data_IF_525573389170
#
_entry.id   IF_525573389170
#
_cell.length_a   1.000
_cell.length_b   1.000
_cell.length_c   1.000
_cell.angle_alpha   90.00
_cell.angle_beta   90.00
_cell.angle_gamma   90.00
#
_symmetry.space_group_name_H-M   'P 1'
#
loop_
_entity.id
_entity.type
_entity.pdbx_description
1 polymer ?
#
# COMPACT_ATOMS: atom_id res chain seq x y z
N UNK A 1 4.99 -12.46 -5.48
CA UNK A 1 3.60 -12.66 -5.40
C UNK A 1 3.96 -13.92 -4.40
N UNK A 2 3.81 -13.15 -2.74
CA UNK A 2 4.00 -14.33 -1.33
C UNK A 2 2.30 -14.99 -1.75
N UNK A 3 2.87 -16.26 -1.52
CA UNK A 3 1.82 -17.32 -1.55
C UNK A 3 0.85 -17.42 -0.49
N UNK A 4 -0.66 -16.94 -0.61
CA UNK A 4 -1.25 -17.30 0.88
C UNK A 4 -0.79 -18.90 2.03
N UNK A 5 -0.42 -17.84 2.91
CA UNK A 5 0.33 -19.18 3.80
C UNK A 5 1.62 -19.46 3.63
N UNK A 6 2.18 -18.55 2.88
CA UNK A 6 3.89 -18.67 2.27
C UNK A 6 4.47 -18.94 3.28
N UNK A 7 4.47 -19.58 4.70
CA UNK A 7 5.15 -19.67 5.66
C UNK A 7 4.91 -20.97 6.51
N UNK A 8 5.60 -21.99 6.80
CA UNK A 8 4.99 -22.91 7.62
C UNK A 8 5.90 -22.87 8.94
N UNK A 9 5.00 -22.53 10.26
CA UNK A 9 5.76 -22.52 11.13
C UNK A 9 5.86 -23.98 12.15
N UNK A 10 6.76 -24.71 12.24
CA UNK A 10 6.89 -25.92 12.58
C UNK A 10 7.31 -25.53 14.19
N UNK A 11 6.33 -26.29 14.95
CA UNK A 11 6.80 -26.28 16.56
C UNK A 11 6.94 -27.68 17.23
N UNK A 12 7.87 -27.28 17.72
CA UNK A 12 8.64 -29.35 17.98
C UNK A 12 8.17 -29.45 19.92
N UNK A 13 7.58 -29.73 20.43
CA UNK A 13 6.96 -30.18 21.93
C UNK A 13 7.76 -31.32 21.95
N UNK A 14 8.15 -31.28 23.28
CA UNK A 14 8.52 -32.56 24.20
C UNK A 14 7.13 -33.31 24.91
N UNK A 15 6.77 -34.41 24.20
CA UNK A 15 5.78 -35.46 24.74
C UNK A 15 7.23 -35.93 26.14
N UNK A 16 7.17 -35.64 27.51
CA UNK A 16 7.79 -36.01 28.70
C UNK A 16 6.42 -36.61 29.13
N UNK A 17 6.24 -38.01 29.26
CA UNK A 17 4.92 -38.59 29.42
C UNK A 17 5.20 -39.10 30.99
N UNK A 18 4.57 -38.23 32.36
CA UNK A 18 4.82 -38.74 33.04
C UNK A 18 4.42 -40.07 33.50
N UNK A 19 5.22 -40.81 34.39
CA UNK A 19 4.79 -41.88 34.86
C UNK A 19 3.86 -41.62 36.65
N UNK A 20 2.78 -42.13 36.47
CA UNK A 20 2.31 -41.86 38.02
C UNK A 20 1.88 -43.29 38.65
N UNK A 21 2.13 -43.14 39.93
CA UNK A 21 2.10 -44.28 40.47
C UNK A 21 0.94 -43.78 41.04
N UNK A 22 -0.32 -44.93 40.73
CA UNK A 22 -1.55 -45.30 41.22
C UNK A 22 -1.57 -46.06 42.28
N UNK A 23 -1.64 -45.68 43.70
CA UNK A 23 -1.71 -46.72 44.61
C UNK A 23 -3.72 -47.60 44.57
N UNK A 24 -3.30 -48.77 43.96
CA UNK A 24 -4.53 -49.16 43.78
C UNK A 24 -4.97 -50.82 45.34
N UNK A 25 -6.18 -50.35 45.72
CA UNK A 25 -6.60 -51.46 46.88
C UNK A 25 -7.44 -52.15 46.22
N UNK A 26 -7.28 -53.58 46.09
CA UNK A 26 -8.34 -54.45 45.47
C UNK A 26 -8.56 -55.81 46.45
N UNK A 27 -9.81 -55.95 46.43
CA UNK A 27 -10.27 -57.34 47.52
C UNK A 27 -9.08 -58.57 47.34
N UNK A 28 -8.47 -59.19 47.65
CA UNK A 28 -7.73 -60.27 47.38
C UNK A 28 -7.82 -61.27 48.78
N UNK A 29 -7.48 -62.68 48.28
CA UNK A 29 -7.22 -63.75 49.47
C UNK A 29 -5.74 -63.53 49.61
N UNK A 30 -5.98 -62.73 51.26
CA UNK A 30 -4.52 -62.16 52.03
C UNK A 30 -4.17 -63.88 53.20
N UNK A 31 -3.20 -64.31 53.11
CA UNK A 31 -2.78 -64.91 53.69
C UNK A 31 -2.34 -64.68 55.30
N UNK A 32 -2.85 -64.79 56.68
CA UNK A 32 -2.49 -64.29 57.67
C UNK A 32 -1.22 -64.90 58.39
N UNK A 33 -0.29 -64.64 58.55
CA UNK A 33 1.10 -65.28 58.50
C UNK A 33 0.65 -65.52 60.37
N UNK A 34 -0.24 -64.52 61.29
CA UNK A 34 -0.64 -65.14 62.44
C UNK A 34 -1.45 -66.29 63.10
N UNK A 35 -1.98 -66.96 61.60
CA UNK A 35 -2.85 -68.39 61.59
C UNK A 35 -3.09 -69.14 60.70
N UNK A 36 -1.69 -70.12 60.85
CA UNK A 36 -2.10 -71.55 60.30
C UNK A 36 -2.27 -71.53 58.63
N UNK A 37 -2.30 -70.88 57.89
CA UNK A 37 -2.76 -70.50 56.68
C UNK A 37 -4.18 -70.64 56.21
N UNK A 38 -5.00 -69.81 57.00
CA UNK A 38 -6.54 -69.90 56.73
C UNK A 38 -5.93 -68.70 55.43
N UNK A 39 -7.18 -68.63 54.33
CA UNK A 39 -6.87 -67.30 53.78
C UNK A 39 -8.24 -66.70 53.77
N UNK A 40 -8.13 -65.49 54.31
CA UNK A 40 -8.95 -64.25 54.63
C UNK A 40 -9.00 -63.41 53.32
N UNK A 41 -10.17 -62.90 53.16
CA UNK A 41 -10.42 -61.39 52.20
C UNK A 41 -10.37 -60.38 53.00
N UNK A 42 -9.23 -60.03 52.09
CA UNK A 42 -8.48 -58.54 52.96
C UNK A 42 -8.12 -58.27 51.74
N UNK A 43 -7.67 -56.57 51.84
CA UNK A 43 -7.51 -55.36 51.17
C UNK A 43 -6.14 -55.66 50.55
N UNK A 44 -5.44 -55.99 49.13
CA UNK A 44 -4.08 -56.38 48.97
C UNK A 44 -4.03 -54.73 48.20
N UNK A 45 -2.94 -53.72 48.50
CA UNK A 45 -2.19 -52.46 48.28
C UNK A 45 -1.19 -53.14 46.62
N UNK A 46 -1.41 -52.29 46.08
CA UNK A 46 -0.28 -52.45 44.93
C UNK A 46 -0.01 -51.33 44.10
N UNK A 47 1.08 -50.86 44.02
CA UNK A 47 0.97 -49.98 43.24
C UNK A 47 1.51 -50.00 41.63
N UNK A 48 0.85 -49.58 41.06
CA UNK A 48 0.65 -49.90 39.51
C UNK A 48 1.03 -48.63 38.84
N UNK A 49 1.84 -48.61 37.97
CA UNK A 49 2.54 -47.34 37.24
C UNK A 49 1.72 -47.45 35.79
N UNK A 50 0.87 -46.32 35.94
CA UNK A 50 0.10 -45.90 35.09
C UNK A 50 0.31 -45.19 34.04
N UNK A 51 0.83 -45.63 32.74
CA UNK A 51 1.89 -44.56 31.73
C UNK A 51 -0.20 -43.05 31.31
N UNK A 52 0.38 -42.08 31.95
CA UNK A 52 -0.71 -40.71 32.27
C UNK A 52 -0.75 -40.33 30.71
N UNK A 53 0.19 -40.36 29.56
CA UNK A 53 0.96 -39.97 28.09
C UNK A 53 -0.68 -40.78 27.44
N UNK A 54 -0.80 -41.98 27.57
CA UNK A 54 -1.89 -42.81 26.70
C UNK A 54 -3.14 -42.82 26.87
N UNK A 55 -3.45 -41.56 28.13
CA UNK A 55 -4.68 -40.87 28.55
C UNK A 55 -4.35 -39.76 28.25
N UNK A 56 -3.62 -39.20 27.48
CA UNK A 56 -3.68 -37.92 26.92
C UNK A 56 -3.27 -36.73 28.01
N UNK A 57 -2.75 -37.02 29.20
CA UNK A 57 -2.15 -35.92 30.45
C UNK A 57 -0.81 -35.99 30.44
N UNK A 58 -0.24 -34.80 29.39
CA UNK A 58 1.46 -34.88 29.65
C UNK A 58 1.66 -33.44 29.58
N UNK A 59 2.48 -33.08 30.21
CA UNK A 59 2.89 -31.56 30.01
C UNK A 59 3.95 -31.60 28.54
N UNK A 60 3.08 -30.60 28.07
CA UNK A 60 3.59 -30.13 26.82
C UNK A 60 4.52 -28.70 26.93
N UNK A 61 5.96 -29.50 27.22
CA UNK A 61 7.06 -27.91 27.31
C UNK A 61 7.59 -28.02 25.66
N UNK A 62 7.53 -26.80 25.14
CA UNK A 62 7.80 -26.36 23.77
C UNK A 62 9.38 -26.03 23.86
N UNK A 63 9.74 -26.95 22.85
CA UNK A 63 11.42 -27.63 22.39
C UNK A 63 11.84 -26.06 22.17
N UNK A 64 11.12 -25.53 20.92
CA UNK A 64 11.24 -24.70 19.96
C UNK A 64 10.60 -24.73 18.77
N UNK A 65 10.60 -23.36 18.05
CA UNK A 65 9.86 -23.12 16.74
C UNK A 65 11.28 -22.97 15.68
N UNK A 66 10.60 -23.25 14.66
CA UNK A 66 11.28 -22.88 13.26
C UNK A 66 10.55 -22.41 12.36
N UNK A 67 10.92 -21.65 11.59
CA UNK A 67 9.92 -20.91 10.35
C UNK A 67 10.45 -21.36 8.74
N UNK A 68 9.28 -22.15 7.59
CA UNK A 68 9.89 -21.90 6.72
C UNK A 68 9.18 -21.46 5.76
N UNK A 69 9.81 -20.65 4.53
CA UNK A 69 9.38 -19.98 3.79
C UNK A 69 9.05 -21.03 2.25
N UNK A 70 7.88 -21.10 2.13
CA UNK A 70 7.08 -21.49 0.93
C UNK A 70 7.08 -21.02 -0.60
N UNK A 71 6.80 -19.74 -0.29
CA UNK A 71 7.07 -18.68 -1.26
C UNK A 71 8.37 -18.86 -2.59
N UNK A 72 9.19 -18.87 -1.33
CA UNK A 72 10.61 -18.63 -2.25
C UNK A 72 10.74 -20.23 -3.28
N UNK A 73 10.37 -21.07 -2.02
CA UNK A 73 10.56 -22.31 -3.23
C UNK A 73 9.51 -22.73 -4.41
N UNK A 74 8.53 -22.37 -4.05
CA UNK A 74 7.30 -22.68 -5.24
C UNK A 74 7.88 -22.31 -6.22
N UNK A 75 8.20 -20.66 -5.93
CA UNK A 75 8.73 -19.62 -7.68
C UNK A 75 10.47 -20.22 -8.03
N UNK A 76 10.85 -20.69 -7.23
CA UNK A 76 12.03 -20.96 -7.39
C UNK A 76 12.04 -21.90 -8.66
N UNK A 77 12.21 -21.83 -9.51
CA UNK A 77 12.54 -22.67 -11.16
C UNK A 77 13.68 -23.40 -10.70
N UNK A 78 14.90 -23.24 -9.80
CA UNK A 78 16.03 -24.49 -9.60
C UNK A 78 15.68 -25.29 -8.03
N UNK A 79 14.45 -24.60 -7.41
CA UNK A 79 13.53 -25.42 -6.42
C UNK A 79 13.17 -26.95 -7.55
N UNK A 80 12.17 -26.20 -8.39
CA UNK A 80 11.18 -27.29 -9.01
C UNK A 80 11.83 -28.13 -9.88
N UNK A 81 13.33 -27.61 -10.02
CA UNK A 81 14.08 -28.53 -11.20
C UNK A 81 14.68 -29.23 -10.47
N UNK A 82 14.80 -29.59 -8.84
CA UNK A 82 15.39 -30.92 -8.09
C UNK A 82 14.29 -32.60 -8.51
N UNK A 83 15.22 -33.53 -8.43
CA UNK A 83 14.96 -35.04 -8.88
C UNK A 83 14.20 -35.16 -7.87
N UNK A 84 14.86 -34.81 -6.53
CA UNK A 84 14.19 -35.22 -5.25
C UNK A 84 14.62 -34.02 -4.53
N UNK A 85 13.53 -33.92 -3.45
CA UNK A 85 13.74 -32.78 -2.53
C UNK A 85 14.81 -33.10 -1.10
N UNK A 86 15.83 -32.04 -1.02
CA UNK A 86 16.56 -32.03 -0.07
C UNK A 86 16.30 -32.22 1.45
N UNK A 87 17.27 -33.15 2.17
CA UNK A 87 17.24 -32.95 3.60
C UNK A 87 17.71 -31.62 4.05
N UNK A 88 17.19 -30.82 4.89
CA UNK A 88 16.89 -29.25 5.06
C UNK A 88 17.21 -29.91 6.82
N UNK A 89 18.36 -29.43 7.45
CA UNK A 89 18.38 -28.83 9.02
C UNK A 89 18.36 -27.99 9.34
N UNK A 90 17.23 -27.75 10.72
CA UNK A 90 16.73 -26.22 10.98
C UNK A 90 16.98 -26.13 12.34
N UNK A 91 17.75 -24.77 12.89
CA UNK A 91 17.63 -24.91 14.33
C UNK A 91 16.60 -24.62 14.88
N UNK A 92 16.15 -25.19 16.15
CA UNK A 92 14.84 -24.96 16.64
C UNK A 92 15.49 -23.86 18.18
N UNK A 93 14.40 -22.90 18.22
CA UNK A 93 14.53 -21.37 18.88
C UNK A 93 13.30 -21.20 19.72
N UNK A 94 13.58 -21.52 21.04
CA UNK A 94 12.40 -21.44 22.47
C UNK A 94 12.17 -19.91 22.42
N UNK A 95 11.01 -19.70 22.61
CA UNK A 95 10.56 -18.51 22.75
C UNK A 95 11.53 -17.55 23.80
N UNK A 96 11.51 -17.77 24.70
CA UNK A 96 12.22 -17.28 25.94
C UNK A 96 13.71 -17.49 26.24
N UNK A 97 14.42 -18.16 24.91
CA UNK A 97 16.03 -17.99 25.23
C UNK A 97 16.14 -17.55 23.23
N UNK A 98 17.72 -16.76 22.93
CA UNK A 98 18.01 -16.55 22.04
C UNK A 98 18.52 -17.73 21.61
N UNK A 99 19.33 -18.62 22.71
CA UNK A 99 20.31 -19.85 22.11
C UNK A 99 19.09 -21.35 21.80
N UNK A 100 19.73 -21.77 20.37
CA UNK A 100 19.21 -22.79 19.58
C UNK A 100 18.96 -23.68 20.66
N UNK A 101 18.00 -25.12 21.03
CA UNK A 101 17.63 -25.94 21.66
C UNK A 101 17.83 -27.35 21.23
N UNK A 102 18.01 -27.09 19.81
CA UNK A 102 18.28 -28.23 19.16
C UNK A 102 18.41 -28.32 17.42
N UNK A 103 18.23 -29.25 16.81
CA UNK A 103 18.44 -29.31 15.24
C UNK A 103 17.01 -30.20 14.41
N UNK A 104 16.28 -29.64 13.91
CA UNK A 104 15.27 -30.78 13.46
C UNK A 104 15.42 -30.76 11.72
N UNK A 105 15.87 -32.41 11.37
CA UNK A 105 15.81 -32.73 10.13
C UNK A 105 14.61 -32.81 8.96
N UNK A 106 13.89 -32.35 8.04
CA UNK A 106 13.18 -32.44 7.76
C UNK A 106 13.36 -32.31 6.03
N UNK A 107 12.55 -33.10 5.24
CA UNK A 107 12.51 -32.62 4.19
C UNK A 107 11.40 -32.11 3.12
N UNK A 108 11.04 -31.04 2.64
CA UNK A 108 9.53 -30.59 2.19
C UNK A 108 9.27 -30.44 0.83
N UNK A 109 8.38 -31.78 0.64
CA UNK A 109 8.02 -31.76 -0.53
C UNK A 109 6.99 -30.76 -1.29
N UNK A 110 6.83 -29.81 -2.11
CA UNK A 110 5.28 -28.80 -2.39
C UNK A 110 4.83 -29.18 -4.03
N UNK A 111 3.86 -30.21 -3.59
CA UNK A 111 2.38 -31.02 -4.53
C UNK A 111 1.81 -30.09 -4.66
N UNK A 112 1.30 -29.73 -6.39
CA UNK A 112 0.47 -29.83 -6.58
C UNK A 112 -1.08 -31.05 -6.51
N UNK A 113 -2.18 -30.11 -6.55
CA UNK A 113 -3.50 -31.26 -6.41
C UNK A 113 -3.01 -32.15 -7.67
N UNK A 114 -2.93 -32.43 -8.78
CA UNK A 114 -2.52 -33.30 -9.58
C UNK A 114 -1.28 -34.27 -9.56
N UNK A 115 -0.23 -33.93 -9.01
CA UNK A 115 0.98 -34.83 -8.56
C UNK A 115 0.12 -35.51 -6.91
N UNK A 116 -0.54 -34.63 -6.60
CA UNK A 116 -1.18 -35.58 -4.78
C UNK A 116 -1.49 -36.94 -5.51
N UNK A 117 -2.75 -36.46 -6.11
CA UNK A 117 -3.59 -37.51 -6.89
C UNK A 117 -3.08 -38.52 -7.74
N UNK A 118 -1.84 -38.73 -8.28
CA UNK A 118 -1.08 -39.35 -8.96
C UNK A 118 -0.39 -40.27 -8.05
N UNK A 119 -0.16 -40.15 -6.93
CA UNK A 119 0.93 -40.70 -6.14
C UNK A 119 0.26 -41.52 -5.00
N UNK A 120 0.27 -42.85 -4.74
CA UNK A 120 0.08 -43.60 -3.46
C UNK A 120 0.65 -42.91 -1.71
N UNK A 121 0.18 -42.21 -1.40
CA UNK A 121 1.30 -41.83 -0.15
C UNK A 121 0.18 -42.55 1.35
N UNK A 122 1.36 -42.81 2.13
CA UNK A 122 0.98 -43.25 3.42
C UNK A 122 0.79 -42.18 4.44
N UNK A 123 0.97 -41.13 4.24
CA UNK A 123 0.48 -39.90 5.15
C UNK A 123 -0.12 -39.37 4.53
N UNK A 124 -1.47 -38.84 4.82
CA UNK A 124 -2.42 -37.77 4.77
C UNK A 124 -1.77 -36.46 4.50
N UNK A 125 -1.73 -35.58 3.54
CA UNK A 125 -0.99 -34.26 3.18
C UNK A 125 -2.11 -33.39 4.51
N UNK A 126 -1.54 -32.43 5.04
CA UNK A 126 -1.66 -31.35 6.04
C UNK A 126 -2.46 -30.38 4.68
N UNK A 127 -4.25 -30.23 5.14
CA UNK A 127 -4.69 -29.22 4.14
C UNK A 127 -3.90 -27.74 4.30
N UNK A 128 -3.57 -27.24 3.50
CA UNK A 128 -2.99 -25.85 3.95
C UNK A 128 -4.91 -25.08 3.37
N UNK A 129 -5.13 -24.69 4.89
CA UNK A 129 -6.30 -23.50 4.27
C UNK A 129 -5.61 -22.27 3.84
N UNK A 130 -6.31 -22.06 2.50
CA UNK A 130 -6.25 -20.75 1.61
C UNK A 130 -6.31 -19.38 3.47
N UNK A 131 -5.90 -18.59 3.97
CA UNK A 131 -6.11 -17.54 4.28
C UNK A 131 -7.16 -16.59 4.03
N UNK A 132 -7.80 -16.91 5.02
CA UNK A 132 -9.90 -16.25 4.86
C UNK A 132 -9.88 -14.69 4.04
N UNK A 133 -9.87 -14.70 3.34
CA UNK A 133 -10.36 -13.12 2.19
C UNK A 133 -11.51 -12.64 3.04
N UNK A 134 -10.86 -11.76 3.34
CA UNK A 134 -11.68 -10.72 4.10
C UNK A 134 -11.71 -8.99 3.58
N UNK A 135 -13.44 -8.50 3.12
CA UNK A 135 -13.38 -7.89 2.21
C UNK A 135 -13.18 -6.36 3.17
N UNK A 136 -12.77 -5.41 2.18
CA UNK A 136 -12.05 -4.14 2.41
C UNK A 136 -12.59 -3.27 1.22
N UNK A 137 -12.79 -2.34 2.11
CA UNK A 137 -13.43 -1.03 1.09
C UNK A 137 -12.31 -0.21 1.12
N UNK A 138 -12.13 0.50 -0.13
CA UNK A 138 -10.96 1.26 0.18
C UNK A 138 -11.70 2.67 -1.14
N UNK A 139 -11.10 3.66 0.51
CA UNK A 139 -11.83 5.45 -0.34
C UNK A 139 -10.80 5.74 -0.64
N UNK A 140 -11.20 6.49 -1.71
CA UNK A 140 -9.97 7.49 -1.81
C UNK A 140 -10.70 9.03 -2.14
N UNK A 141 -10.29 10.36 -1.19
CA UNK A 141 -11.18 11.70 -1.28
C UNK A 141 -9.94 12.37 -1.78
N UNK A 142 -10.59 13.06 -3.27
CA UNK A 142 -9.55 13.78 -4.03
C UNK A 142 -10.59 14.95 -3.46
N UNK A 143 -9.55 16.05 -3.02
CA UNK A 143 -9.58 17.13 -2.28
C UNK A 143 -9.42 18.45 -3.90
N UNK A 144 -8.55 18.80 -4.34
CA UNK A 144 -8.04 19.82 -4.72
C UNK A 144 -6.72 19.48 -5.13
N UNK A 145 -6.74 19.91 -7.14
CA UNK A 145 -5.48 19.94 -7.72
C UNK A 145 -5.11 21.38 -7.84
N UNK A 146 -3.42 21.60 -7.81
CA UNK A 146 -2.82 22.95 -8.06
C UNK A 146 -1.70 22.57 -8.69
N UNK A 147 -1.53 24.09 -9.38
CA UNK A 147 0.05 24.02 -10.29
C UNK A 147 -0.10 23.04 -11.23
N UNK A 148 -1.31 23.28 -11.63
CA UNK A 148 -1.42 22.49 -13.17
C UNK A 148 -1.43 23.37 -14.09
N UNK A 149 0.06 23.13 -14.99
CA UNK A 149 -0.13 24.58 -15.75
C UNK A 149 0.28 24.47 -17.07
N UNK A 150 -0.16 22.72 -17.60
CA UNK A 150 -0.27 22.27 -18.96
C UNK A 150 -0.83 23.10 -19.95
N UNK A 151 -1.73 23.26 -19.83
CA UNK A 151 -3.19 23.96 -20.22
C UNK A 151 -2.44 25.43 -21.35
N UNK A 152 -1.77 25.45 -20.18
CA UNK A 152 -1.46 27.24 -20.68
C UNK A 152 0.42 27.32 -20.79
N UNK A 153 0.81 26.62 -20.79
CA UNK A 153 2.31 26.07 -21.84
C UNK A 153 2.47 25.46 -23.11
N UNK A 154 1.09 24.50 -23.92
CA UNK A 154 0.74 24.73 -24.45
C UNK A 154 0.29 25.51 -25.99
N UNK A 155 -0.95 26.05 -25.15
CA UNK A 155 -1.91 26.94 -25.80
C UNK A 155 -1.09 28.41 -26.11
N UNK A 156 -0.51 28.87 -24.90
CA UNK A 156 0.56 30.22 -25.26
C UNK A 156 -0.53 31.58 -24.85
N UNK A 157 -2.05 31.03 -24.92
CA UNK A 157 -2.59 31.99 -24.38
C UNK A 157 -3.74 32.09 -23.45
N UNK A 158 -3.09 33.19 -22.49
CA UNK A 158 -3.30 33.31 -21.06
C UNK A 158 -5.03 33.27 -20.63
N UNK A 159 -6.24 33.74 -22.10
CA UNK A 159 -7.03 34.23 -21.68
C UNK A 159 -7.59 32.29 -21.82
N UNK A 160 -7.21 31.15 -22.24
CA UNK A 160 -7.50 29.95 -22.22
C UNK A 160 -7.58 29.49 -20.79
N UNK A 161 -8.73 29.64 -20.32
CA UNK A 161 -9.05 28.77 -19.22
C UNK A 161 -9.28 27.06 -19.34
N UNK A 162 -9.28 26.22 -18.42
CA UNK A 162 -8.30 24.91 -17.97
C UNK A 162 -10.12 24.37 -17.37
N UNK A 163 -10.33 23.50 -18.64
CA UNK A 163 -11.58 22.35 -17.31
C UNK A 163 -10.67 20.86 -17.17
N UNK A 164 -10.57 20.83 -15.70
CA UNK A 164 -9.99 19.43 -15.35
C UNK A 164 -10.98 18.87 -14.51
N UNK A 165 -10.35 17.80 -14.80
CA UNK A 165 -11.03 16.63 -13.92
C UNK A 165 -10.32 15.57 -13.54
N UNK A 166 -9.89 14.68 -12.72
CA UNK A 166 -9.44 14.13 -12.34
C UNK A 166 -9.71 12.27 -12.46
N UNK A 167 -8.79 11.27 -12.73
CA UNK A 167 -9.10 9.83 -13.01
C UNK A 167 -8.45 9.45 -12.16
N UNK A 168 -9.05 8.00 -11.68
CA UNK A 168 -8.37 7.15 -10.57
C UNK A 168 -8.79 5.85 -10.96
N UNK A 169 -7.37 5.23 -10.99
CA UNK A 169 -7.52 3.83 -11.48
C UNK A 169 -6.79 2.80 -9.68
N UNK A 170 -7.47 1.81 -9.54
CA UNK A 170 -6.73 0.89 -8.86
C UNK A 170 -6.01 -0.42 -9.34
N UNK A 171 -5.45 -0.76 -9.67
CA UNK A 171 -4.82 -1.71 -10.43
C UNK A 171 -4.37 -1.37 -11.62
N UNK A 172 -4.57 -2.32 -12.93
CA UNK A 172 -5.08 -2.57 -13.83
C UNK A 172 -6.16 -2.78 -15.01
N UNK A 173 -7.31 -3.06 -14.20
CA UNK A 173 -8.18 -3.59 -14.37
C UNK A 173 -9.27 -2.22 -14.72
N UNK A 174 -9.67 -2.07 -16.27
CA UNK A 174 -10.89 -1.04 -16.46
C UNK A 174 -11.82 -1.31 -15.63
N UNK A 175 -12.06 -2.03 -15.23
CA UNK A 175 -13.85 -1.82 -13.79
C UNK A 175 -13.09 -1.40 -12.44
N UNK A 176 -11.81 -0.81 -12.41
CA UNK A 176 -11.82 -0.29 -11.13
C UNK A 176 -11.45 1.10 -11.62
N UNK A 177 -11.50 1.93 -12.89
CA UNK A 177 -11.86 3.19 -12.87
C UNK A 177 -12.78 4.20 -12.05
N UNK A 178 -12.19 5.18 -11.55
CA UNK A 178 -13.27 6.07 -11.40
C UNK A 178 -12.68 7.58 -11.92
N UNK A 179 -13.65 8.85 -11.97
CA UNK A 179 -13.60 9.65 -12.12
C UNK A 179 -14.32 10.50 -11.55
N UNK A 180 -13.18 12.25 -11.32
CA UNK A 180 -14.65 13.18 -10.82
C UNK A 180 -15.24 13.55 -11.74
N UNK A 181 -16.33 15.11 -11.18
CA UNK A 181 -16.61 15.48 -11.84
C UNK A 181 -15.49 16.72 -12.40
N UNK A 182 -16.30 17.41 -13.62
CA UNK A 182 -15.59 18.02 -13.96
C UNK A 182 -15.43 19.86 -13.49
N UNK A 183 -14.35 19.77 -12.85
CA UNK A 183 -14.16 21.33 -12.69
C UNK A 183 -13.98 22.84 -13.84
N UNK A 184 -14.68 23.12 -14.11
CA UNK A 184 -14.68 24.09 -15.72
C UNK A 184 -13.99 25.79 -15.23
N UNK A 185 -13.57 26.36 -16.48
CA UNK A 185 -13.04 27.64 -16.06
C UNK A 185 -11.86 27.83 -15.23
N UNK A 186 -11.27 26.80 -14.56
CA UNK A 186 -9.82 27.21 -13.88
C UNK A 186 -9.28 28.27 -14.88
N UNK A 187 -9.09 29.41 -13.77
CA UNK A 187 -7.59 30.18 -14.44
C UNK A 187 -6.12 29.91 -14.00
N UNK A 188 -5.99 29.47 -13.34
CA UNK A 188 -4.56 29.49 -12.85
C UNK A 188 -4.23 27.63 -12.61
N UNK A 189 -4.97 26.76 -13.43
CA UNK A 189 -4.48 25.36 -13.16
C UNK A 189 -4.74 24.83 -11.55
N UNK A 190 -5.81 25.56 -10.62
CA UNK A 190 -6.13 25.29 -9.47
C UNK A 190 -7.23 24.29 -9.65
N UNK A 191 -8.29 23.51 -9.27
CA UNK A 191 -9.04 22.82 -9.07
C UNK A 191 -9.86 22.11 -7.98
N UNK A 192 -11.07 22.45 -7.58
CA UNK A 192 -11.43 21.54 -5.87
C UNK A 192 -12.71 20.80 -6.68
N UNK A 193 -12.43 19.18 -5.61
CA UNK A 193 -13.17 18.50 -6.07
C UNK A 193 -14.36 18.39 -4.99
N UNK A 194 -13.64 17.70 -3.92
CA UNK A 194 -14.13 17.39 -2.44
C UNK A 194 -14.84 16.15 -2.98
N UNK A 195 -14.20 15.29 -3.56
CA UNK A 195 -14.84 14.03 -4.49
C UNK A 195 -14.27 12.59 -3.71
N UNK A 196 -15.17 12.07 -3.60
CA UNK A 196 -14.81 10.73 -2.57
C UNK A 196 -15.46 9.74 -4.08
N UNK A 197 -14.40 8.38 -4.09
CA UNK A 197 -14.73 7.21 -4.46
C UNK A 197 -14.00 6.00 -3.69
N UNK A 198 -14.56 4.95 -4.04
CA UNK A 198 -14.81 3.68 -2.98
C UNK A 198 -14.63 2.33 -4.22
N UNK A 199 -13.78 1.39 -3.89
CA UNK A 199 -13.46 0.31 -4.43
C UNK A 199 -14.00 -0.90 -3.20
N UNK A 200 -14.38 -2.04 -3.54
CA UNK A 200 -14.39 -3.32 -2.87
C UNK A 200 -13.31 -4.04 -3.02
N UNK A 201 -12.90 -4.77 -2.19
CA UNK A 201 -11.62 -5.59 -2.11
C UNK A 201 -11.84 -6.76 -1.24
N UNK A 202 -10.80 -7.85 -1.86
CA UNK A 202 -11.14 -9.24 -0.87
C UNK A 202 -9.92 -9.65 -0.62
N UNK A 203 -9.24 -9.03 0.45
CA UNK A 203 -7.69 -9.25 0.67
C UNK A 203 -7.69 -10.51 1.68
N UNK A 204 -6.63 -11.31 1.25
CA UNK A 204 -5.18 -11.26 0.31
C UNK A 204 -5.68 -11.68 -1.56
N UNK A 205 -5.75 -11.01 -1.89
CA UNK A 205 -5.38 -11.08 -3.23
C UNK A 205 -4.49 -10.79 -4.07
N UNK A 206 -3.61 -11.76 -4.71
CA UNK A 206 -2.25 -11.87 -5.41
C UNK A 206 -2.36 -11.67 -6.78
N UNK A 207 -3.86 -11.28 -7.79
CA UNK A 207 -3.79 -10.71 -8.63
C UNK A 207 -4.32 -9.21 -8.69
N UNK A 208 -4.46 -8.94 -7.66
CA UNK A 208 -4.70 -7.33 -8.05
C UNK A 208 -3.23 -6.80 -7.84
N UNK A 209 -3.40 -5.67 -8.54
CA UNK A 209 -1.80 -4.95 -8.60
C UNK A 209 -2.11 -3.74 -7.75
N UNK A 210 -0.85 -3.66 -6.72
CA UNK A 210 -1.65 -2.59 -5.50
C UNK A 210 -1.01 -1.31 -5.69
N UNK A 211 -1.54 -1.01 -6.65
CA UNK A 211 -0.97 0.53 -7.08
C UNK A 211 -2.28 1.52 -7.93
N UNK A 212 -2.08 2.78 -7.26
CA UNK A 212 -3.40 3.53 -7.51
C UNK A 212 -2.87 4.80 -8.65
N UNK A 213 -2.89 4.53 -9.51
CA UNK A 213 -2.34 5.38 -11.27
C UNK A 213 -3.77 6.62 -10.55
N UNK A 214 -2.75 7.89 -10.62
CA UNK A 214 -4.00 9.17 -10.36
C UNK A 214 -3.02 9.87 -12.16
N UNK A 215 -4.69 10.43 -12.28
CA UNK A 215 -4.04 11.33 -13.58
C UNK A 215 -5.10 12.09 -13.49
N UNK A 216 -4.34 13.82 -13.88
CA UNK A 216 -5.26 14.96 -14.46
C UNK A 216 -5.83 14.85 -15.69
N UNK A 217 -7.10 15.44 -16.31
CA UNK A 217 -6.87 15.96 -17.96
C UNK A 217 -7.76 16.92 -17.92
N UNK A 218 -7.38 17.54 -18.99
CA UNK A 218 -8.00 18.61 -19.51
C UNK A 218 -9.23 18.41 -20.10
N UNK A 219 -10.31 18.22 -19.83
CA UNK A 219 -11.56 18.45 -21.15
C UNK A 219 -11.58 19.32 -22.06
N UNK A 220 -11.04 18.87 -23.48
CA UNK A 220 -10.57 20.10 -24.18
C UNK A 220 -12.15 20.38 -25.43
N UNK A 221 -12.66 19.35 -25.19
CA UNK A 221 -13.59 19.50 -26.39
C UNK A 221 -15.34 19.02 -25.61
N UNK A 222 -15.62 19.22 -24.90
CA UNK A 222 -16.83 18.93 -23.66
C UNK A 222 -17.54 17.34 -24.58
N UNK A 223 -16.36 16.33 -24.39
CA UNK A 223 -15.99 15.15 -24.57
C UNK A 223 -15.89 14.93 -26.66
N UNK A 224 -16.18 15.94 -27.36
CA UNK A 224 -16.35 15.22 -28.79
C UNK A 224 -14.66 15.41 -29.53
N UNK A 225 -13.45 15.24 -28.61
CA UNK A 225 -12.17 15.49 -29.17
C UNK A 225 -11.45 14.26 -27.79
N UNK A 226 -10.38 13.69 -27.59
CA UNK A 226 -9.09 13.28 -26.74
C UNK A 226 -8.94 14.20 -26.42
N UNK A 227 -9.42 13.84 -24.52
CA UNK A 227 -8.70 14.73 -23.27
C UNK A 227 -7.27 14.47 -23.39
N UNK A 228 -7.00 15.33 -23.11
CA UNK A 228 -5.50 15.99 -22.81
C UNK A 228 -5.06 15.69 -21.63
N UNK A 229 -4.20 14.98 -21.00
CA UNK A 229 -3.55 14.41 -19.91
C UNK A 229 -2.23 15.76 -19.47
N UNK A 230 -2.49 15.85 -18.25
CA UNK A 230 -2.26 16.92 -17.77
C UNK A 230 -0.91 16.84 -16.33
N UNK A 231 -1.16 15.63 -15.93
CA UNK A 231 0.02 15.36 -15.12
C UNK A 231 -0.77 13.50 -14.36
N UNK A 232 0.26 12.73 -14.41
CA UNK A 232 0.34 11.68 -13.50
C UNK A 232 1.39 11.19 -12.76
N UNK A 233 0.88 10.17 -11.74
CA UNK A 233 1.55 9.58 -10.85
C UNK A 233 1.12 8.21 -10.48
N UNK A 234 1.97 6.93 -10.50
CA UNK A 234 1.18 5.96 -9.72
C UNK A 234 2.02 5.85 -8.13
N UNK A 235 0.90 5.30 -7.43
CA UNK A 235 1.09 5.11 -5.99
C UNK A 235 1.48 4.05 -5.53
N UNK A 236 1.98 3.19 -4.83
CA UNK A 236 2.32 2.00 -4.13
C UNK A 236 1.64 2.31 -2.96
N UNK A 237 0.34 1.41 -3.13
CA UNK A 237 -0.80 1.22 -1.35
C UNK A 237 -0.39 -0.32 -0.84
N UNK A 238 0.29 -0.90 -1.98
CA UNK A 238 0.80 -2.43 -0.80
C UNK A 238 1.06 -2.25 0.66
N UNK A 239 2.28 -1.35 1.16
CA UNK A 239 2.09 -1.49 2.11
C UNK A 239 0.74 -1.08 3.64
N UNK A 240 -0.07 -0.42 2.85
CA UNK A 240 -1.53 0.30 3.01
C UNK A 240 -2.09 -1.07 3.19
N UNK A 241 -2.16 -1.69 2.36
CA UNK A 241 -3.59 -2.59 2.41
C UNK A 241 -2.63 -4.07 3.36
N UNK A 242 -1.51 -4.13 3.30
CA UNK A 242 -0.83 -5.48 4.11
C UNK A 242 -0.68 -5.16 5.75
N UNK A 243 -1.06 -3.70 6.45
CA UNK A 243 -1.20 -3.20 7.66
C UNK A 243 -2.66 -3.18 7.82
N UNK A 244 -3.62 -2.73 6.59
CA UNK A 244 -4.80 -3.12 6.63
C UNK A 244 -5.43 -4.81 7.08
N UNK A 245 -4.61 -5.81 6.43
CA UNK A 245 -4.63 -7.36 6.85
C UNK A 245 -4.18 -7.49 8.17
N UNK A 246 -3.28 -7.21 8.53
CA UNK A 246 -2.33 -7.48 9.97
C UNK A 246 -3.22 -6.87 10.83
N UNK A 247 -3.87 -5.48 11.05
CA UNK A 247 -4.83 -4.81 12.07
C UNK A 247 -5.99 -5.26 12.13
N UNK A 248 -6.72 -5.33 10.63
CA UNK A 248 -8.14 -5.83 10.48
C UNK A 248 -8.93 -4.76 11.01
N UNK A 249 -8.65 -3.73 11.68
CA UNK A 249 -8.91 -2.02 11.97
C UNK A 249 -9.14 -1.02 10.79
N UNK A 250 -10.47 0.22 10.67
CA UNK A 250 -9.72 1.13 9.76
C UNK A 250 -8.69 1.98 9.60
N UNK A 251 -7.76 2.10 8.62
CA UNK A 251 -6.68 2.62 8.38
C UNK A 251 -7.03 4.04 7.35
N UNK A 252 -6.73 4.84 8.33
CA UNK A 252 -7.02 6.45 7.75
C UNK A 252 -5.90 7.18 7.48
N UNK A 253 -5.59 7.29 6.21
CA UNK A 253 -4.58 8.49 5.82
C UNK A 253 -4.91 9.16 5.28
N UNK A 254 -4.70 10.72 5.85
CA UNK A 254 -5.21 12.19 6.27
C UNK A 254 -4.93 12.49 5.26
N UNK A 255 -5.71 13.92 4.58
CA UNK A 255 -5.23 14.91 3.41
C UNK A 255 -3.36 15.27 3.06
N UNK A 256 -2.84 14.33 2.28
CA UNK A 256 -1.85 14.31 1.86
C UNK A 256 -1.44 14.85 0.55
N UNK A 257 -0.31 15.72 0.12
CA UNK A 257 0.02 16.27 -0.72
C UNK A 257 0.32 14.89 -2.07
N UNK A 258 0.66 14.92 -2.97
CA UNK A 258 0.93 14.12 -4.18
C UNK A 258 1.41 14.68 -5.11
N UNK A 259 2.66 14.92 -5.33
CA UNK A 259 3.30 15.33 -6.90
C UNK A 259 3.12 14.69 -7.88
N UNK A 260 2.27 15.24 -8.55
CA UNK A 260 2.10 14.40 -10.33
C UNK A 260 3.32 15.64 -11.00
N UNK A 261 3.35 14.25 -12.26
CA UNK A 261 4.28 14.94 -13.40
C UNK A 261 3.74 14.62 -14.72
N UNK A 262 3.89 15.55 -15.47
CA UNK A 262 3.57 15.13 -17.19
C UNK A 262 4.88 14.21 -17.91
N UNK A 263 4.39 13.25 -18.13
CA UNK A 263 5.64 12.21 -18.89
C UNK A 263 6.36 12.96 -20.19
N UNK A 264 5.52 13.67 -20.88
CA UNK A 264 6.78 15.26 -22.00
C UNK A 264 6.94 16.05 -21.44
N UNK A 265 6.40 16.57 -20.36
CA UNK A 265 6.87 17.88 -19.85
C UNK A 265 7.18 17.84 -18.29
N UNK A 266 8.23 17.63 -17.98
CA UNK A 266 8.76 16.92 -16.38
C UNK A 266 9.02 18.39 -15.68
N UNK A 267 9.00 19.90 -16.26
CA UNK A 267 9.24 20.75 -15.90
C UNK A 267 7.40 21.49 -15.21
N UNK A 268 6.32 20.47 -15.43
CA UNK A 268 4.96 20.25 -14.30
C UNK A 268 4.91 19.23 -13.07
N UNK A 269 4.96 20.02 -12.31
CA UNK A 269 4.73 19.72 -10.94
C UNK A 269 3.58 20.13 -10.18
N UNK A 270 2.23 19.35 -10.28
CA UNK A 270 1.27 19.36 -10.36
C UNK A 270 1.16 18.45 -8.77
N UNK A 271 0.39 19.06 -7.87
CA UNK A 271 -0.01 18.67 -6.88
C UNK A 271 -1.62 18.64 -6.26
N UNK A 272 -1.28 17.15 -6.36
CA UNK A 272 -3.09 17.02 -5.99
C UNK A 272 -2.89 16.43 -4.40
N UNK A 273 -4.13 16.81 -3.72
CA UNK A 273 -4.56 16.12 -2.48
C UNK A 273 -5.57 15.45 -2.34
N UNK A 274 -4.73 14.07 -1.86
CA UNK A 274 -5.83 13.27 -1.57
C UNK A 274 -5.83 12.50 -0.11
N UNK A 275 -7.07 12.03 0.41
CA UNK A 275 -6.33 11.17 1.42
C UNK A 275 -7.68 9.79 0.74
N UNK A 276 -6.81 8.65 1.50
CA UNK A 276 -7.38 7.44 1.75
C UNK A 276 -7.17 5.88 3.05
N UNK A 277 -8.43 5.70 2.68
CA UNK A 277 -8.73 4.96 3.79
C UNK A 277 -9.40 3.72 3.48
N UNK A 278 -8.86 2.51 4.35
CA UNK A 278 -9.33 1.04 4.55
C UNK A 278 -9.37 0.47 5.30
N UNK A 279 -11.29 0.72 4.74
CA UNK A 279 -12.19 0.07 6.69
C UNK A 279 -12.55 -1.11 5.47
N UNK A 280 -12.69 -2.08 6.81
CA UNK A 280 -12.98 -3.46 7.07
C UNK A 280 -14.73 -3.27 6.65
N UNK A 281 -15.17 -4.75 6.23
CA UNK A 281 -16.73 -4.57 6.06
C UNK A 281 -17.77 -4.04 6.77
N UNK A 282 -17.43 -4.90 8.02
CA UNK A 282 -18.04 -4.51 9.51
C UNK A 282 -18.36 -2.95 9.15
N UNK A 283 -17.00 -2.42 9.17
CA UNK A 283 -17.71 -0.95 9.77
C UNK A 283 -17.95 -0.34 8.90
N UNK A 284 -17.89 -0.53 7.30
CA UNK A 284 -18.39 0.00 6.12
C UNK A 284 -19.95 -0.04 6.01
N UNK A 285 -20.80 -1.04 6.84
CA UNK A 285 -21.96 -1.39 7.14
C UNK A 285 -22.31 -0.68 8.39
N UNK A 286 -21.69 -0.32 9.35
CA UNK A 286 -22.29 0.28 10.36
C UNK A 286 -22.24 2.06 10.43
N UNK A 287 -21.54 2.31 9.42
CA UNK A 287 -21.61 3.35 8.74
C UNK A 287 -22.12 4.18 7.44
N UNK A 288 -22.97 5.16 7.61
CA UNK A 288 -23.59 5.24 6.16
C UNK A 288 -22.66 6.74 5.53
N UNK A 289 -22.32 5.69 4.34
CA UNK A 289 -21.33 6.93 3.59
C UNK A 289 -21.31 6.97 1.86
N UNK A 290 -21.65 8.31 1.65
CA UNK A 290 -21.99 8.47 -0.05
C UNK A 290 -20.84 8.79 -0.87
N UNK A 291 -21.13 8.21 -2.06
CA UNK A 291 -19.83 8.72 -3.20
C UNK A 291 -20.01 9.98 -4.16
N UNK A 292 -19.39 10.60 -5.25
CA UNK A 292 -19.23 11.35 -5.87
C UNK A 292 -20.04 12.44 -5.19
N UNK A 293 -20.96 13.49 -6.14
CA UNK A 293 -22.07 14.11 -5.79
C UNK A 293 -22.74 14.27 -4.69
N UNK A 294 -23.14 12.72 -4.33
CA UNK A 294 -23.99 12.50 -2.73
C UNK A 294 -23.13 13.10 -2.12
N UNK A 295 -21.80 12.71 -1.72
CA UNK A 295 -20.56 13.11 -1.08
C UNK A 295 -21.04 14.06 0.05
N UNK A 296 -21.93 15.43 -0.69
CA UNK A 296 -22.18 16.21 -0.26
C UNK A 296 -23.15 16.03 0.63
N UNK A 297 -24.47 15.06 0.80
CA UNK A 297 -25.74 15.58 1.61
C UNK A 297 -24.86 14.86 3.02
N UNK A 298 -26.12 15.62 3.97
CA UNK A 298 -26.27 15.77 5.11
C UNK A 298 -26.96 14.53 5.58
N UNK A 299 -27.01 13.48 4.79
CA UNK A 299 -28.09 12.08 5.11
C UNK A 299 -26.96 11.51 5.85
N UNK A 300 -25.93 11.53 5.32
CA UNK A 300 -24.11 9.95 5.72
C UNK A 300 -23.84 10.78 7.22
N UNK A 301 -23.23 10.23 7.41
CA UNK A 301 -22.66 10.52 9.03
C UNK A 301 -21.71 11.59 9.39
N UNK A 302 -21.72 12.11 10.30
CA UNK A 302 -20.98 13.44 10.73
C UNK A 302 -19.26 13.44 9.77
N UNK A 303 -18.72 12.47 10.05
CA UNK A 303 -17.65 12.20 9.90
C UNK A 303 -17.09 12.55 8.33
N UNK A 304 -17.85 12.05 7.77
CA UNK A 304 -18.06 11.83 6.03
C UNK A 304 -18.37 12.95 5.13
N UNK A 305 -19.26 13.80 5.88
CA UNK A 305 -19.82 15.50 4.92
C UNK A 305 -18.66 15.56 4.38
N UNK A 306 -18.32 16.21 3.15
CA UNK A 306 -17.35 16.48 2.68
C UNK A 306 -18.30 17.98 2.14
N UNK A 307 -17.09 19.24 2.38
CA UNK A 307 -18.00 20.64 2.03
C UNK A 307 -17.88 20.39 0.68
N UNK A 308 -18.99 21.15 0.08
CA UNK A 308 -19.19 21.52 -0.95
C UNK A 308 -17.55 22.31 -1.79
N UNK A 309 -17.30 21.62 -3.23
CA UNK A 309 -15.86 22.18 -3.62
C UNK A 309 -15.97 23.95 -4.01
N UNK A 310 -15.33 24.61 -3.60
CA UNK A 310 -15.01 25.83 -4.07
C UNK A 310 -14.74 26.24 -5.80
N UNK A 311 -15.75 26.60 -6.74
CA UNK A 311 -15.16 26.74 -7.66
C UNK A 311 -15.10 27.92 -8.57
N UNK A 312 -14.22 27.72 -9.58
CA UNK A 312 -14.90 29.34 -10.29
C UNK A 312 -15.75 29.23 -11.06
N UNK A 313 -16.65 30.55 -11.42
CA UNK A 313 -17.98 31.00 -11.96
C UNK A 313 -17.41 31.03 -13.15
N UNK A 314 -17.78 31.28 -14.25
CA UNK A 314 -18.39 32.76 -15.03
C UNK A 314 -18.60 33.57 -15.16
N UNK A 315 -17.88 34.81 -15.40
CA UNK A 315 -18.55 36.12 -15.41
C UNK A 315 -19.73 36.00 -16.08
N UNK A 316 -20.61 36.61 -15.51
CA UNK A 316 -22.29 36.62 -15.94
C UNK A 316 -23.11 38.07 -15.31
N UNK A 317 -23.55 38.48 -17.25
CA UNK A 317 -24.22 39.77 -16.18
C UNK A 317 -25.58 40.11 -15.73
N UNK A 318 -25.78 38.93 -15.89
CA UNK A 318 -26.98 38.28 -15.06
C UNK A 318 -26.89 37.93 -13.63
N UNK A 319 -25.90 37.61 -13.37
CA UNK A 319 -25.25 37.59 -11.89
C UNK A 319 -23.86 37.53 -11.45
N UNK A 320 -22.91 38.85 -11.35
CA UNK A 320 -21.39 38.70 -11.44
C UNK A 320 -21.00 38.51 -10.08
N UNK A 321 -21.93 38.01 -9.02
CA UNK A 321 -21.62 37.62 -7.47
C UNK A 321 -21.09 36.81 -7.42
N UNK A 322 -21.01 35.18 -8.45
CA UNK A 322 -20.01 34.34 -8.02
C UNK A 322 -19.19 34.39 -8.45
N UNK A 323 -18.72 35.13 -9.74
CA UNK A 323 -17.20 35.18 -10.16
C UNK A 323 -16.88 36.54 -9.16
N UNK A 324 -16.90 37.11 -8.73
CA UNK A 324 -16.53 38.04 -8.09
C UNK A 324 -16.20 37.75 -6.64
N UNK A 325 -16.82 36.87 -6.10
CA UNK A 325 -17.02 36.15 -5.00
C UNK A 325 -15.83 35.38 -4.94
N UNK A 326 -15.37 34.64 -6.13
CA UNK A 326 -14.62 33.45 -6.52
C UNK A 326 -12.85 34.48 -6.32
N UNK A 327 -12.70 35.66 -7.25
CA UNK A 327 -12.25 36.25 -7.42
C UNK A 327 -11.43 36.95 -5.70
N UNK A 328 -12.15 37.39 -5.12
CA UNK A 328 -11.87 37.85 -4.08
C UNK A 328 -11.67 37.58 -3.05
N UNK A 329 -12.27 36.25 -2.32
CA UNK A 329 -12.24 35.11 -1.58
C UNK A 329 -10.42 34.50 -2.27
N UNK A 330 -9.96 34.31 -3.54
CA UNK A 330 -9.07 33.98 -4.08
C UNK A 330 -7.85 34.87 -3.60
N UNK A 331 -8.19 36.16 -4.11
CA UNK A 331 -7.18 37.34 -4.01
C UNK A 331 -7.04 37.51 -2.58
N UNK A 332 -7.93 37.44 -1.53
CA UNK A 332 -7.78 37.48 -0.13
C UNK A 332 -6.55 36.70 0.28
N UNK A 333 -7.20 35.19 0.19
CA UNK A 333 -6.12 35.01 0.39
C UNK A 333 -4.63 34.16 0.24
N UNK A 334 -4.61 34.73 -1.26
CA UNK A 334 -3.13 35.25 -1.98
C UNK A 334 -2.35 36.11 -1.52
N UNK A 335 -3.56 37.59 -1.18
CA UNK A 335 -2.91 38.69 -0.61
C UNK A 335 -2.44 37.86 1.06
N UNK A 336 -3.01 37.71 1.81
CA UNK A 336 -3.36 36.84 2.87
C UNK A 336 -1.93 35.87 3.11
N UNK A 337 -1.39 34.93 2.33
CA UNK A 337 -0.58 33.85 2.37
C UNK A 337 0.95 34.81 1.95
N UNK A 338 1.03 36.34 1.46
CA UNK A 338 1.80 37.33 0.72
C UNK A 338 2.39 37.52 1.51
N UNK A 339 1.21 38.41 2.57
CA UNK A 339 1.27 39.13 3.99
C UNK A 339 2.28 38.22 5.06
N UNK A 340 1.85 36.98 5.33
CA UNK A 340 2.20 36.04 5.97
C UNK A 340 3.20 35.53 5.36
N UNK A 341 3.85 35.76 4.54
CA UNK A 341 5.37 35.40 3.81
C UNK A 341 6.05 36.22 4.11
N UNK A 342 5.63 37.68 3.75
CA UNK A 342 6.35 38.89 4.20
C UNK A 342 6.63 39.37 5.50
N UNK A 343 5.65 39.30 6.52
CA UNK A 343 5.35 39.19 8.18
C UNK A 343 6.65 38.46 8.33
N UNK A 344 6.90 36.89 7.87
CA UNK A 344 7.57 35.82 8.31
C UNK A 344 9.42 36.60 8.22
N UNK A 345 9.39 37.39 6.97
CA UNK A 345 10.34 38.48 7.07
C UNK A 345 10.71 39.19 7.88
N UNK A 346 9.51 39.97 7.88
CA UNK A 346 9.37 41.28 9.30
C UNK A 346 9.51 41.28 10.18
N UNK A 347 10.23 39.93 10.92
CA UNK A 347 9.85 40.30 12.98
C UNK A 347 10.54 41.33 13.40
N UNK A 348 11.53 42.07 12.28
CA UNK A 348 12.62 43.05 12.65
C UNK A 348 12.19 44.76 12.42
N UNK A 349 10.92 44.44 11.50
CA UNK A 349 10.15 46.02 11.51
C UNK A 349 9.73 46.39 12.70
N UNK A 350 9.06 45.72 13.75
CA UNK A 350 8.51 46.06 15.10
C UNK A 350 9.86 46.20 15.76
N UNK A 351 11.12 45.40 16.18
CA UNK A 351 12.06 45.70 16.44
C UNK A 351 12.83 46.78 15.97
N UNK A 352 12.62 47.32 14.78
CA UNK A 352 13.38 48.73 14.34
C UNK A 352 12.39 50.01 14.68
N UNK A 353 11.22 49.93 14.63
CA UNK A 353 10.30 50.45 15.10
C UNK A 353 10.50 50.69 16.81
N UNK A 354 10.43 49.92 17.20
CA UNK A 354 10.79 49.79 19.00
C UNK A 354 12.03 50.56 19.09
N UNK A 355 13.09 50.05 18.40
CA UNK A 355 14.62 50.11 18.75
C UNK A 355 14.54 52.01 18.80
N UNK A 356 13.83 52.62 17.55
CA UNK A 356 13.62 54.16 17.84
C UNK A 356 12.51 54.18 18.72
N UNK A 357 11.66 53.42 19.50
CA UNK A 357 10.87 54.06 20.53
C UNK A 357 10.87 53.82 21.73
N UNK A 358 12.71 53.13 22.05
CA UNK A 358 12.93 53.06 23.44
C UNK A 358 12.80 51.99 24.48
N UNK A 359 11.56 50.86 23.90
CA UNK A 359 10.96 49.83 24.76
C UNK A 359 11.58 48.92 24.92
N UNK A 360 11.63 47.60 25.85
CA UNK A 360 12.67 46.67 25.76
C UNK A 360 12.52 45.60 24.91
N UNK A 361 13.87 45.76 23.69
CA UNK A 361 13.63 45.14 22.69
C UNK A 361 14.07 43.53 22.56
N UNK A 362 14.19 43.24 23.63
CA UNK A 362 14.62 41.69 24.22
C UNK A 362 14.15 40.81 23.48
N UNK A 363 12.96 40.63 24.09
CA UNK A 363 11.79 39.97 23.85
C UNK A 363 11.60 40.02 22.25
N UNK A 364 11.48 41.03 21.26
CA UNK A 364 11.29 40.82 19.62
C UNK A 364 12.97 40.29 19.33
N UNK A 365 13.93 41.12 19.70
CA UNK A 365 15.36 40.25 19.04
C UNK A 365 15.50 38.56 19.50
N UNK A 366 14.93 38.10 20.20
CA UNK A 366 14.43 36.65 20.77
C UNK A 366 13.58 36.57 19.83
N UNK A 367 12.88 36.72 19.70
CA UNK A 367 11.75 36.35 18.31
C UNK A 367 12.13 36.60 17.01
N UNK A 368 12.48 37.40 16.54
CA UNK A 368 13.47 37.37 15.24
C UNK A 368 14.18 36.60 15.30
N UNK A 369 15.22 36.47 16.18
CA UNK A 369 16.39 35.59 15.80
C UNK A 369 15.44 34.06 15.94
N UNK A 370 14.44 33.64 16.52
CA UNK A 370 13.99 32.47 16.37
C UNK A 370 13.02 32.51 15.02
N UNK A 371 12.53 33.19 14.17
CA UNK A 371 12.33 33.25 12.90
C UNK A 371 12.86 33.56 11.91
N UNK A 372 14.42 34.17 11.96
CA UNK A 372 15.54 34.16 11.32
C UNK A 372 15.75 32.62 11.16
N UNK A 373 15.70 31.83 11.93
CA UNK A 373 16.39 30.48 12.34
C UNK A 373 15.38 29.66 11.78
N UNK A 374 13.99 29.16 11.77
CA UNK A 374 12.92 29.20 11.17
C UNK A 374 13.26 29.33 9.45
N UNK A 375 13.31 30.94 9.09
CA UNK A 375 13.36 31.02 8.03
C UNK A 375 14.63 30.21 7.42
N UNK A 376 15.95 30.69 7.89
CA UNK A 376 16.97 30.06 7.47
C UNK A 376 17.16 28.07 7.16
N UNK A 377 16.14 27.69 8.23
CA UNK A 377 16.02 26.17 7.61
C UNK A 377 15.12 26.16 6.61
N UNK A 378 14.22 26.70 6.20
CA UNK A 378 13.29 26.51 5.37
C UNK A 378 14.31 26.60 4.04
N UNK A 379 14.77 27.74 4.18
CA UNK A 379 15.10 28.27 2.95
C UNK A 379 16.84 27.26 2.24
N UNK A 380 17.60 26.82 3.37
CA UNK A 380 18.16 25.50 3.17
C UNK A 380 18.30 24.47 2.52
N UNK A 381 16.35 23.56 3.62
CA UNK A 381 15.59 22.90 3.07
C UNK A 381 15.67 22.96 1.42
N UNK A 382 14.97 24.26 1.25
CA UNK A 382 14.52 24.23 -0.58
C UNK A 382 15.60 24.29 -0.82
N UNK A 383 17.00 24.68 -0.62
CA UNK A 383 18.28 25.15 -1.79
C UNK A 383 18.75 23.24 -1.64
N UNK A 384 18.47 22.32 -0.48
CA UNK A 384 19.01 20.85 -0.82
C UNK A 384 17.98 20.25 -1.48
N UNK A 385 17.22 20.80 -1.39
CA UNK A 385 15.63 19.81 -2.63
C UNK A 385 16.62 20.27 -3.76
N UNK A 386 16.49 21.16 -4.41
CA UNK A 386 17.26 21.78 -5.82
C UNK A 386 18.03 21.14 -6.08
N UNK A 387 19.00 20.85 -5.06
CA UNK A 387 20.78 20.56 -5.71
C UNK A 387 20.56 18.95 -5.58
N UNK A 388 19.30 18.41 -4.92
CA UNK A 388 19.15 16.58 -5.18
C UNK A 388 18.49 16.26 -6.47
N UNK A 389 17.43 17.64 -6.70
CA UNK A 389 16.88 17.41 -8.35
C UNK A 389 17.78 17.58 -9.23
N UNK A 390 19.01 18.44 -9.52
CA UNK A 390 19.67 18.66 -10.09
C UNK A 390 21.03 17.72 -10.56
N UNK A 391 21.28 17.00 -9.22
CA UNK A 391 22.14 15.87 -9.19
C UNK A 391 21.47 14.70 -9.74
N UNK A 392 20.22 14.22 -9.52
CA UNK A 392 19.44 13.36 -10.28
C UNK A 392 19.08 13.84 -11.95
N UNK A 393 19.19 14.64 -12.23
CA UNK A 393 19.03 14.98 -13.56
C UNK A 393 20.51 14.67 -14.35
N UNK A 394 21.73 14.96 -13.60
CA UNK A 394 23.12 14.80 -14.01
C UNK A 394 23.37 13.05 -13.98
N UNK A 395 22.59 12.75 -12.96
CA UNK A 395 22.97 11.31 -13.00
C UNK A 395 22.14 10.15 -14.12
N UNK A 396 21.03 10.81 -14.34
CA UNK A 396 20.40 10.36 -15.58
C UNK A 396 20.98 10.22 -16.81
N UNK A 397 20.92 11.95 -17.11
CA UNK A 397 21.97 12.77 -18.51
C UNK A 397 23.28 11.79 -18.52
N UNK A 398 23.96 11.51 -17.55
CA UNK A 398 25.03 10.69 -17.45
C UNK A 398 24.84 9.00 -18.17
N UNK A 399 23.66 8.24 -17.62
CA UNK A 399 23.32 7.45 -17.74
C UNK A 399 22.84 7.03 -19.14
N UNK A 400 21.77 8.14 -19.53
CA UNK A 400 21.35 8.45 -20.76
C UNK A 400 22.77 8.49 -21.89
N UNK A 401 23.69 9.23 -21.46
CA UNK A 401 24.99 9.03 -22.72
C UNK A 401 25.27 7.84 -23.06
N UNK A 402 25.88 7.39 -21.17
CA UNK A 402 26.32 5.78 -21.23
C UNK A 402 25.36 4.35 -21.36
N UNK A 403 24.38 4.75 -21.81
CA UNK A 403 23.64 3.82 -22.24
C UNK A 403 24.11 3.84 -23.94
N UNK A 404 24.02 2.41 -24.48
CA UNK A 404 24.25 2.18 -26.06
C UNK A 404 23.13 2.38 -26.73
N UNK A 405 23.37 2.92 -28.24
CA UNK A 405 22.23 3.69 -28.62
C UNK A 405 21.37 1.94 -29.16
N UNK A 406 20.11 2.44 -28.25
CA UNK A 406 18.91 0.80 -28.57
C UNK A 406 18.83 0.48 -29.63
N UNK A 407 18.48 -0.84 -30.05
CA UNK A 407 18.04 -1.26 -31.49
C UNK A 407 17.20 -0.86 -32.07
N UNK A 408 16.07 0.42 -30.90
CA UNK A 408 15.45 0.70 -32.18
C UNK A 408 16.03 2.53 -32.50
N UNK A 409 17.00 2.47 -32.29
CA UNK A 409 17.76 4.22 -33.17
C UNK A 409 18.44 3.07 -34.05
N UNK A 410 19.22 2.04 -34.40
CA UNK A 410 19.66 1.13 -35.23
C UNK A 410 18.55 0.83 -36.15
N UNK A 411 17.37 0.62 -35.69
CA UNK A 411 16.43 0.17 -36.59
C UNK A 411 15.84 1.28 -37.52
N UNK A 412 15.56 2.51 -36.72
CA UNK A 412 14.97 3.41 -37.07
C UNK A 412 16.34 3.93 -38.49
N UNK A 413 18.12 3.97 -38.23
CA UNK A 413 18.77 4.33 -39.37
C UNK A 413 18.74 3.42 -40.10
N UNK A 414 18.61 1.90 -40.41
CA UNK A 414 18.35 0.87 -41.21
C UNK A 414 16.82 1.54 -42.08
N UNK A 415 16.00 1.96 -41.68
CA UNK A 415 14.79 2.55 -42.39
C UNK A 415 14.82 3.58 -43.25
N UNK A 416 15.51 4.55 -42.55
CA UNK A 416 16.28 5.90 -43.01
C UNK A 416 17.13 5.62 -44.59
N UNK A 417 18.13 4.30 -44.02
CA UNK A 417 19.06 4.15 -45.42
C UNK A 417 18.46 2.74 -46.44
N UNK A 418 17.38 2.77 -46.73
CA UNK A 418 17.03 2.36 -47.64
C UNK A 418 17.14 0.94 -48.02
N UNK A 419 17.21 0.09 -47.46
CA UNK A 419 17.25 -1.47 -47.77
C UNK A 419 15.92 -1.87 -48.92
N UNK A 420 16.43 -2.78 -49.79
CA UNK A 420 15.94 -2.28 -51.35
C UNK A 420 14.61 -3.51 -50.35
N UNK A 421 13.30 -3.55 -51.17
CA UNK A 421 12.40 -4.08 -50.85
C UNK A 421 12.52 -5.75 -51.60
N UNK A 422 12.41 -6.66 -51.19
CA UNK A 422 12.37 -8.12 -52.28
C UNK A 422 11.29 -8.26 -53.02
N UNK A 423 11.72 -8.54 -54.17
CA UNK A 423 10.17 -8.91 -55.23
C UNK A 423 9.45 -10.06 -54.48
N UNK A 424 8.09 -9.76 -54.82
CA UNK A 424 6.41 -10.58 -54.95
C UNK A 424 7.35 -12.21 -55.53
N UNK A 425 6.86 -13.50 -55.18
CA UNK A 425 7.23 -15.07 -55.81
C UNK A 425 5.68 -14.43 -56.08
N UNK A 426 4.92 -15.53 -57.05
CA UNK A 426 3.72 -15.99 -57.18
C UNK A 426 3.65 -17.29 -56.84
N UNK A 427 2.56 -17.53 -56.37
CA UNK A 427 1.43 -18.75 -55.80
C UNK A 427 1.30 -19.76 -57.09
N UNK A 428 1.91 -20.06 -57.27
CA UNK A 428 1.69 -21.93 -58.50
C UNK A 428 1.13 -22.66 -57.70
N UNK A 429 -0.31 -22.98 -57.93
CA UNK A 429 -0.95 -23.91 -58.25
C UNK A 429 -0.22 -24.99 -58.12
N UNK A 430 -0.29 -26.50 -58.18
CA UNK A 430 -0.64 -28.03 -58.30
C UNK A 430 -0.64 -29.00 -56.88
N UNK A 431 -1.70 -29.21 -56.45
CA UNK A 431 -2.10 -31.00 -56.96
C UNK A 431 -0.86 -31.86 -56.76
N UNK A 432 -1.37 -32.74 -56.10
CA UNK A 432 -1.51 -34.11 -56.30
C UNK A 432 -1.41 -34.93 -54.89
N UNK A 433 -2.05 -36.11 -54.85
CA UNK A 433 -2.12 -37.43 -53.55
C UNK A 433 -2.30 -37.04 -52.06
#
# INVERSE_FOLDING_TARGET
VSMPGGALRIEVRNKTLPRARVPVSYPWYVRDEATSGARRVGLQHDVLEVNLGALGLGWNSEIGTTTLDLDLRWYSASWRALRRSPVETRHLWPRDSPNSKGTLELFVELLSEAELTARPWAFPPVPFELPRRRRFMLRCVVFDVTDCTLPWIITQDPNVLADLYVFVQLGNDAAHERRTDVCRYSPDGSAEFNWRMGWWLSLPDASLAARLRLQIYQDTAFGVAGDRLCAAADLDVRALLDEALVRGEPLVKRKQPVSLRHPAFPEIDTRLQLALEIVPEHVVLAKSCLYGKRGYELTQDADYVLPRPFRPAVFSLVNPSPFFSYTMVKLANRVNFEVMSVSLLLPFVPLVLQFIAWTPWQWYALGGALGLVVFLRVFLLEQHRRDAILAQQRERAAKAVEAPPSDLAQTALRRVLGAPRAADVPESSAVER
#
